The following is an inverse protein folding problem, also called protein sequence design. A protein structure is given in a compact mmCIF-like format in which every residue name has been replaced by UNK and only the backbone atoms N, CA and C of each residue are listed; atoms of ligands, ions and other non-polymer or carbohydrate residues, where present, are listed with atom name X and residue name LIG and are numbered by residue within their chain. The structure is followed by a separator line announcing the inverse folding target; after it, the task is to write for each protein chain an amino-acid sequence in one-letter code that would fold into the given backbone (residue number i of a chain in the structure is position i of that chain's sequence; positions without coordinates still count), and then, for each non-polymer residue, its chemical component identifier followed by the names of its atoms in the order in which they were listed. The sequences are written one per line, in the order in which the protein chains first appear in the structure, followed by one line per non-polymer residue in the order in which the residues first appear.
data_IF_436482535747
#
_entry.id   IF_436482535747
#
_cell.length_a   1.000
_cell.length_b   1.000
_cell.length_c   1.000
_cell.angle_alpha   90.00
_cell.angle_beta   90.00
_cell.angle_gamma   90.00
#
_symmetry.space_group_name_H-M   'P 1'
#
loop_
_entity.id
_entity.type
_entity.pdbx_description
1 polymer ?
#
# COMPACT_ATOMS: atom_id res chain seq x y z
N UNK A 1 -29.55 -0.17 36.12
CA UNK A 1 -27.98 -1.19 36.00
C UNK A 1 -28.17 -2.30 34.41
N UNK A 2 -28.20 -2.37 33.98
CA UNK A 2 -27.98 -3.55 32.90
C UNK A 2 -27.54 -3.38 31.93
N UNK A 3 -26.19 -4.49 32.07
CA UNK A 3 -25.25 -4.27 31.43
C UNK A 3 -25.06 -4.84 30.16
N UNK A 4 -24.54 -3.59 28.68
CA UNK A 4 -24.58 -4.38 28.03
C UNK A 4 -23.07 -4.60 27.92
N UNK A 5 -23.16 -6.13 27.27
CA UNK A 5 -21.86 -6.96 26.99
C UNK A 5 -22.64 -7.52 25.63
N UNK A 6 -22.11 -7.90 24.81
CA UNK A 6 -20.80 -7.18 23.87
C UNK A 6 -21.16 -7.35 22.79
N UNK A 7 -20.69 -6.11 21.89
CA UNK A 7 -20.51 -5.46 21.16
C UNK A 7 -19.30 -5.06 20.59
N UNK A 8 -18.10 -6.05 20.96
CA UNK A 8 -16.64 -5.94 20.67
C UNK A 8 -16.17 -7.07 20.53
N UNK A 9 -16.31 -7.39 19.46
CA UNK A 9 -15.37 -8.27 18.83
C UNK A 9 -15.68 -8.67 17.16
N UNK A 10 -16.01 -7.98 16.53
CA UNK A 10 -16.08 -7.71 14.82
C UNK A 10 -15.24 -6.03 14.59
N UNK A 11 -14.16 -5.69 15.80
CA UNK A 11 -13.36 -4.55 14.95
C UNK A 11 -12.50 -5.42 13.76
N UNK A 12 -12.89 -5.92 12.65
CA UNK A 12 -12.10 -6.04 11.31
C UNK A 12 -11.08 -5.16 11.31
N UNK A 13 -9.85 -5.64 11.65
CA UNK A 13 -8.46 -5.06 11.62
C UNK A 13 -8.34 -3.57 10.17
N UNK A 14 -8.96 -2.77 9.74
CA UNK A 14 -8.99 -1.86 9.37
C UNK A 14 -10.41 -1.57 8.16
N UNK A 15 -10.58 -0.36 7.80
CA UNK A 15 -11.34 -0.53 6.96
C UNK A 15 -11.99 -1.51 6.02
N UNK A 16 -13.07 -1.75 5.04
CA UNK A 16 -12.48 -2.12 3.71
C UNK A 16 -11.65 -1.65 2.98
N UNK A 17 -10.36 -2.21 2.83
CA UNK A 17 -9.16 -1.84 1.71
C UNK A 17 -8.25 -1.39 2.87
N UNK A 18 -7.57 -1.59 3.89
CA UNK A 18 -6.29 -1.16 4.60
C UNK A 18 -5.29 -0.84 3.70
N UNK A 19 -4.97 -1.43 2.22
CA UNK A 19 -4.13 -0.61 1.35
C UNK A 19 -4.75 -0.52 -0.17
N UNK A 20 -3.68 0.07 -0.59
CA UNK A 20 -4.18 0.10 -1.93
C UNK A 20 -2.63 -0.66 -3.18
N UNK A 21 -3.24 -1.76 -4.23
CA UNK A 21 -2.53 -2.37 -5.02
C UNK A 21 -1.97 -2.03 -5.98
N UNK A 22 -0.95 -1.71 -6.62
CA UNK A 22 -0.67 -1.02 -8.24
C UNK A 22 0.84 -2.18 -8.96
N UNK A 23 0.92 -2.18 -9.85
CA UNK A 23 2.47 -2.95 -10.61
C UNK A 23 3.25 -1.58 -11.03
N UNK A 24 4.77 -1.45 -10.82
CA UNK A 24 5.46 -0.46 -11.12
C UNK A 24 6.76 -1.36 -12.31
N UNK A 25 6.29 -1.49 -13.08
CA UNK A 25 6.92 -1.31 -14.21
C UNK A 25 7.06 -0.66 -15.61
N UNK A 26 8.46 -1.10 -16.41
CA UNK A 26 8.53 0.10 -17.47
C UNK A 26 7.91 -0.44 -18.71
N UNK A 27 7.40 -0.12 -19.25
CA UNK A 27 6.73 -0.44 -20.52
C UNK A 27 8.06 -1.14 -21.72
N UNK A 28 8.06 -1.99 -22.12
CA UNK A 28 9.44 -2.87 -22.71
C UNK A 28 10.42 -3.32 -22.57
N UNK A 29 10.21 -3.73 -21.51
CA UNK A 29 11.66 -3.65 -20.43
C UNK A 29 11.01 -4.80 -18.92
N UNK A 30 11.05 -5.98 -19.26
CA UNK A 30 10.85 -6.96 -18.75
C UNK A 30 11.79 -6.82 -17.30
N UNK A 31 10.38 -6.97 -15.83
CA UNK A 31 11.02 -6.56 -14.73
C UNK A 31 11.49 -7.92 -13.99
N UNK A 32 12.89 -7.38 -13.56
CA UNK A 32 13.54 -8.59 -13.01
C UNK A 32 13.39 -8.38 -11.47
N UNK A 33 13.61 -9.24 -11.26
CA UNK A 33 12.92 -10.10 -9.21
C UNK A 33 14.20 -9.42 -8.43
N UNK A 34 13.54 -8.54 -8.13
CA UNK A 34 13.88 -7.89 -6.86
C UNK A 34 14.69 -8.68 -5.60
N UNK A 35 15.92 -8.72 -5.20
CA UNK A 35 16.48 -9.11 -3.70
C UNK A 35 15.56 -8.84 -2.50
N UNK A 36 15.29 -9.39 -1.38
CA UNK A 36 14.83 -8.91 -0.12
C UNK A 36 15.67 -7.95 0.24
N UNK A 37 15.04 -6.27 0.42
CA UNK A 37 16.01 -5.56 1.67
C UNK A 37 15.33 -5.51 2.64
N UNK A 38 15.44 -3.86 3.44
CA UNK A 38 15.02 -3.70 4.71
C UNK A 38 13.74 -3.85 5.06
N UNK A 39 13.34 -4.55 6.01
CA UNK A 39 11.80 -5.27 6.10
C UNK A 39 10.91 -4.72 7.81
N UNK A 40 11.03 -3.49 7.87
CA UNK A 40 10.55 -2.87 8.78
C UNK A 40 9.56 -3.09 9.45
N UNK A 41 8.28 -2.98 10.45
CA UNK A 41 7.17 -3.20 11.19
C UNK A 41 6.43 -1.72 10.26
N UNK A 42 5.16 -2.63 8.83
CA UNK A 42 4.49 -1.59 8.16
C UNK A 42 3.80 -0.48 8.81
N UNK A 43 3.73 0.80 8.46
CA UNK A 43 2.69 1.41 8.92
C UNK A 43 2.23 2.41 8.11
N UNK A 44 1.52 2.89 8.35
CA UNK A 44 0.51 3.18 7.35
C UNK A 44 1.62 4.63 6.73
N UNK A 45 1.22 4.68 5.27
CA UNK A 45 1.97 5.70 4.39
C UNK A 45 3.10 4.73 3.51
N UNK A 46 3.62 3.42 4.48
CA UNK A 46 4.77 2.64 4.11
C UNK A 46 4.24 2.27 2.21
N UNK A 47 5.09 1.82 1.55
CA UNK A 47 5.52 1.76 -0.22
C UNK A 47 6.36 0.66 0.25
N UNK A 48 5.53 -0.66 -0.39
CA UNK A 48 6.65 -2.05 0.03
C UNK A 48 6.18 -3.09 -1.89
N UNK A 49 7.45 -4.02 -1.67
CA UNK A 49 6.95 -4.64 -2.72
C UNK A 49 6.16 -5.51 -2.30
N UNK A 50 5.45 -6.29 -3.09
CA UNK A 50 4.68 -7.56 -3.13
C UNK A 50 5.69 -9.08 -3.35
N UNK A 51 6.43 -9.35 -2.58
CA UNK A 51 6.98 -10.57 -2.86
C UNK A 51 8.43 -9.97 -3.88
N UNK A 52 8.99 -10.12 -4.86
CA UNK A 52 10.36 -9.86 -5.17
C UNK A 52 9.61 -8.73 -6.60
N UNK A 53 8.32 -8.25 -6.27
CA UNK A 53 7.98 -7.02 -7.42
C UNK A 53 7.27 -8.06 -9.05
N UNK A 54 7.12 -7.12 -9.47
CA UNK A 54 6.69 -6.09 -10.25
C UNK A 54 5.57 -5.12 -8.92
N UNK A 55 4.78 -6.19 -8.48
CA UNK A 55 3.39 -5.48 -7.51
C UNK A 55 4.37 -5.10 -6.53
N UNK A 56 3.15 -3.86 -6.04
CA UNK A 56 3.55 -2.76 -4.71
C UNK A 56 2.41 -2.38 -3.86
N UNK A 57 2.47 -2.45 -2.80
CA UNK A 57 1.16 -2.13 -2.13
C UNK A 57 1.52 -0.35 -1.69
N UNK A 58 0.60 0.29 -1.08
CA UNK A 58 0.71 1.63 0.22
C UNK A 58 -0.11 1.10 1.18
N UNK A 59 0.58 0.89 1.91
CA UNK A 59 0.03 0.96 3.32
C UNK A 59 -1.52 1.99 3.35
N UNK A 60 -2.27 1.64 4.00
CA UNK A 60 -3.40 2.86 4.47
C UNK A 60 -3.82 3.19 5.71
N UNK A 61 -3.01 1.81 6.69
CA UNK A 61 -2.74 1.72 8.14
C UNK A 61 -1.75 1.19 8.48
N UNK A 62 -2.06 0.90 9.71
CA UNK A 62 -0.61 -0.16 10.30
C UNK A 62 -0.63 -1.46 10.50
N UNK A 63 0.24 -2.37 9.91
CA UNK A 63 0.21 -3.74 9.64
C UNK A 63 1.08 -4.06 11.06
N UNK A 64 1.12 -4.39 12.08
CA UNK A 64 1.89 -5.15 13.07
C UNK A 64 1.61 -6.35 12.55
N UNK A 65 1.28 -7.10 12.47
CA UNK A 65 0.68 -8.59 11.84
C UNK A 65 1.70 -8.87 10.98
N UNK A 66 2.19 -8.00 10.14
CA UNK A 66 2.80 -8.61 8.80
C UNK A 66 3.86 -8.42 9.12
N UNK A 67 5.12 -8.22 10.38
CA UNK A 67 6.04 -8.33 11.15
C UNK A 67 6.96 -7.75 10.18
N UNK A 68 7.72 -8.83 9.36
CA UNK A 68 8.93 -8.33 8.60
C UNK A 68 8.99 -8.98 7.30
N UNK A 69 7.84 -9.29 7.01
CA UNK A 69 7.38 -9.52 5.44
C UNK A 69 8.30 -9.44 4.43
N UNK A 70 7.71 -7.73 4.20
CA UNK A 70 7.82 -6.80 3.20
C UNK A 70 8.76 -5.75 2.65
N UNK A 71 9.75 -6.08 1.81
CA UNK A 71 10.62 -4.90 1.69
C UNK A 71 10.26 -3.51 1.52
N UNK A 72 9.94 -2.70 2.31
CA UNK A 72 9.49 -0.79 2.23
C UNK A 72 10.96 -0.13 1.24
N UNK A 73 10.03 0.19 0.77
CA UNK A 73 10.72 0.93 -0.50
C UNK A 73 10.81 2.69 -0.87
N UNK A 74 9.81 2.92 0.25
CA UNK A 74 9.29 4.08 0.27
C UNK A 74 8.28 4.47 1.16
N UNK A 75 7.87 5.85 1.30
CA UNK A 75 7.04 6.16 1.66
C UNK A 75 6.04 7.28 1.58
N UNK A 76 4.30 7.82 1.21
CA UNK A 76 4.01 8.56 1.16
C UNK A 76 3.63 9.75 2.37
N UNK A 77 4.04 11.09 1.89
CA UNK A 77 4.26 12.31 2.81
C UNK A 77 3.20 12.25 3.56
N UNK A 78 3.37 12.58 5.12
CA UNK A 78 2.15 12.55 6.32
C UNK A 78 1.00 13.56 5.04
N UNK A 79 1.30 15.20 4.99
CA UNK A 79 0.46 15.72 4.07
C UNK A 79 -0.26 15.12 2.74
N UNK A 80 -0.11 14.02 2.04
CA UNK A 80 -0.21 13.69 0.75
C UNK A 80 -1.09 12.03 0.99
N UNK A 81 -0.91 12.07 2.18
CA UNK A 81 -1.83 10.39 2.39
C UNK A 81 -3.15 10.82 2.37
N UNK A 82 -4.05 11.69 2.04
CA UNK A 82 -5.38 11.98 1.73
C UNK A 82 -5.67 11.74 0.43
N UNK A 83 -4.46 12.01 -0.54
CA UNK A 83 -4.34 11.40 -1.55
C UNK A 83 -4.53 9.60 -2.40
N UNK A 84 -3.77 9.40 -1.45
CA UNK A 84 -3.49 7.88 -1.41
C UNK A 84 -5.27 7.64 -1.48
N UNK A 85 -5.51 7.92 -0.23
CA UNK A 85 -6.85 6.80 0.30
C UNK A 85 -7.84 7.96 -0.63
N UNK A 86 -7.86 8.52 -1.20
CA UNK A 86 -9.03 9.03 -2.32
C UNK A 86 -9.09 7.99 -3.30
N UNK A 87 -8.00 7.28 -3.41
CA UNK A 87 -8.55 5.75 -4.58
C UNK A 87 -8.71 5.05 -3.75
N UNK A 88 -9.35 4.94 -2.55
CA UNK A 88 -10.47 3.93 -2.25
C UNK A 88 -11.38 3.92 -2.43
N UNK A 89 -12.15 5.38 -2.68
CA UNK A 89 -13.69 5.89 -3.13
C UNK A 89 -14.07 5.98 -4.36
N UNK A 90 -12.74 5.81 -5.03
CA UNK A 90 -13.52 5.07 -6.91
C UNK A 90 -13.82 4.38 -7.30
N UNK A 91 -14.86 4.05 -8.22
CA UNK A 91 -15.53 3.10 -8.70
C UNK A 91 -15.19 1.57 -8.76
N UNK A 92 -15.37 0.40 -7.78
CA UNK A 92 -14.52 -0.96 -8.23
C UNK A 92 -15.77 -1.96 -8.94
N UNK A 93 -14.76 -2.91 -9.46
CA UNK A 93 -16.20 -4.00 -9.65
C UNK A 93 -15.28 -5.48 -8.87
N UNK A 94 -15.87 -6.34 -7.91
CA UNK A 94 -15.49 -7.37 -7.47
C UNK A 94 -14.91 -8.33 -8.16
N UNK A 95 -13.65 -8.90 -7.66
CA UNK A 95 -13.05 -10.09 -8.28
C UNK A 95 -12.64 -10.94 -7.24
N UNK A 96 -11.88 -12.06 -7.37
CA UNK A 96 -10.99 -13.43 -6.60
C UNK A 96 -9.70 -13.70 -6.69
N UNK A 97 -9.33 -13.30 -6.04
CA UNK A 97 -7.95 -13.53 -6.23
C UNK A 97 -7.45 -14.35 -5.34
N UNK A 98 -6.87 -16.02 -5.77
CA UNK A 98 -6.72 -16.80 -4.62
C UNK A 98 -7.82 -17.26 -3.74
N UNK A 99 -9.38 -17.16 -4.02
CA UNK A 99 -10.19 -17.76 -2.87
C UNK A 99 -10.65 -16.63 -2.33
N UNK A 100 -9.52 -15.25 -2.42
CA UNK A 100 -9.82 -14.23 -1.16
C UNK A 100 -11.03 -13.06 -2.56
N UNK A 101 -12.03 -12.32 -1.80
CA UNK A 101 -12.85 -11.44 -2.32
C UNK A 101 -11.88 -10.38 -2.25
N UNK A 102 -12.03 -9.83 -3.25
CA UNK A 102 -11.15 -7.97 -3.93
C UNK A 102 -11.91 -7.53 -4.38
N UNK A 103 -11.33 -5.66 -4.35
CA UNK A 103 -12.44 -5.51 -5.44
C UNK A 103 -11.16 -4.48 -6.40
N UNK A 104 -11.68 -4.61 -7.51
CA UNK A 104 -10.76 -3.70 -8.40
C UNK A 104 -11.26 -2.39 -9.14
N UNK A 105 -10.53 -1.27 -9.21
CA UNK A 105 -10.62 -0.11 -9.62
C UNK A 105 -11.54 -0.50 -11.16
N UNK A 106 -12.48 0.24 -11.34
CA UNK A 106 -12.80 0.12 -13.27
C UNK A 106 -12.06 0.51 -13.44
N UNK A 107 -11.11 1.46 -13.15
CA UNK A 107 -10.28 2.75 -14.24
C UNK A 107 -9.26 2.64 -13.87
N UNK A 108 -8.00 1.91 -13.95
CA UNK A 108 -7.06 1.91 -13.28
C UNK A 108 -6.30 3.75 -13.02
N UNK A 109 -5.48 3.59 -12.06
CA UNK A 109 -5.01 5.52 -11.68
C UNK A 109 -3.67 5.23 -12.37
N UNK A 110 -2.80 6.00 -13.22
CA UNK A 110 -2.04 6.12 -13.90
C UNK A 110 -0.57 6.41 -12.88
N UNK A 111 0.61 5.87 -12.40
CA UNK A 111 1.16 6.68 -11.52
C UNK A 111 2.62 6.94 -12.81
N UNK A 112 2.97 7.91 -12.00
CA UNK A 112 4.34 8.77 -12.58
C UNK A 112 5.48 8.64 -11.80
N UNK A 113 6.46 8.10 -12.10
CA UNK A 113 7.99 8.27 -11.30
C UNK A 113 8.52 9.53 -11.71
N UNK A 114 8.75 10.51 -11.00
CA UNK A 114 10.09 11.83 -11.59
C UNK A 114 11.28 11.62 -10.64
N UNK A 115 12.26 11.52 -10.81
CA UNK A 115 13.68 11.88 -9.94
C UNK A 115 13.68 13.17 -9.90
N UNK A 116 13.70 13.31 -8.94
CA UNK A 116 13.93 14.69 -7.60
C UNK A 116 15.57 14.90 -8.20
N UNK A 117 15.71 15.83 -8.88
CA UNK A 117 17.19 16.52 -8.93
C UNK A 117 17.09 17.12 -7.87
N UNK A 118 18.25 16.67 -7.02
CA UNK A 118 18.56 17.71 -6.01
C UNK A 118 19.78 18.81 -6.03
N UNK A 119 18.97 20.12 -6.01
CA UNK A 119 20.54 21.00 -6.25
C UNK A 119 21.76 20.92 -4.92
N UNK A 120 22.91 21.28 -5.80
CA UNK A 120 24.17 21.02 -4.99
C UNK A 120 24.07 22.23 -3.52
N UNK A 121 23.51 22.34 -2.69
CA UNK A 121 23.26 23.63 -1.66
C UNK A 121 22.20 22.57 -0.54
N UNK A 122 23.36 22.25 0.53
CA UNK A 122 23.03 22.80 2.00
C UNK A 122 24.21 21.38 2.78
N UNK A 123 25.40 22.12 2.72
CA UNK A 123 26.38 21.61 3.56
C UNK A 123 26.82 23.19 4.25
N UNK A 124 26.47 23.36 5.24
CA UNK A 124 26.57 23.94 6.50
C UNK A 124 27.23 23.46 7.54
#
# INVERSE_FOLDING_TARGET
MGIKREEEELAAFGPPYALIQGTLEVQGTPFNKLPVEECPTLRRGSVAWIGSGPEFFISLADHSEWKHEYTVFGSVLPEDMHIAKKITTLPTIPDVWNNVNVTVLEKLVPLMLRRIQKSHKDEI
#
